data_IF_843719679927
#
_entry.id   IF_843719679927
#
_cell.length_a   1.000
_cell.length_b   1.000
_cell.length_c   1.000
_cell.angle_alpha   90.00
_cell.angle_beta   90.00
_cell.angle_gamma   90.00
#
_symmetry.space_group_name_H-M   'P 1'
#
loop_
_entity.id
_entity.type
_entity.pdbx_description
1 polymer ?
#
# COMPACT_ATOMS: atom_id res chain seq x y z
N UNK A 1 -3.96 2.06 -3.85
CA UNK A 1 -3.82 1.86 -5.44
C UNK A 1 -5.24 1.39 -5.98
N UNK A 2 -5.68 1.87 -7.09
CA UNK A 2 -7.11 1.69 -7.66
C UNK A 2 -7.46 0.67 -8.16
N UNK A 3 -8.46 -0.07 -7.64
CA UNK A 3 -8.69 -1.36 -8.60
C UNK A 3 -10.49 -1.20 -8.63
N UNK A 4 -10.73 -2.21 -9.90
CA UNK A 4 -12.23 -2.72 -10.27
C UNK A 4 -13.10 -3.45 -9.15
N UNK A 5 -14.25 -2.93 -8.88
CA UNK A 5 -15.24 -3.80 -8.23
C UNK A 5 -15.13 -5.45 -8.17
N UNK A 6 -14.93 -6.01 -9.55
CA UNK A 6 -14.58 -6.99 -9.32
C UNK A 6 -13.35 -7.75 -9.21
N UNK A 7 -12.38 -7.00 -8.64
CA UNK A 7 -10.96 -7.07 -8.39
C UNK A 7 -10.49 -8.29 -7.08
N UNK A 8 -9.93 -9.30 -7.53
CA UNK A 8 -10.05 -10.30 -6.74
C UNK A 8 -8.64 -9.93 -5.68
N UNK A 9 -8.98 -9.39 -4.61
CA UNK A 9 -7.97 -9.17 -3.48
C UNK A 9 -7.34 -9.87 -2.51
N UNK A 10 -7.78 -11.43 -2.90
CA UNK A 10 -7.12 -12.19 -2.32
C UNK A 10 -5.60 -12.78 -3.32
N UNK A 11 -5.88 -12.96 -4.65
CA UNK A 11 -4.91 -12.87 -5.61
C UNK A 11 -3.95 -12.01 -5.58
N UNK A 12 -4.62 -10.42 -5.56
CA UNK A 12 -3.28 -9.67 -5.43
C UNK A 12 -2.61 -9.59 -4.41
N UNK A 13 -2.87 -9.98 -3.07
CA UNK A 13 -2.46 -9.84 -1.65
C UNK A 13 -1.27 -11.37 -2.05
N UNK A 14 -1.60 -12.22 -2.70
CA UNK A 14 -0.83 -13.17 -2.69
C UNK A 14 0.05 -13.00 -3.72
N UNK A 15 -0.29 -12.23 -4.71
CA UNK A 15 1.24 -11.92 -5.63
C UNK A 15 2.01 -11.16 -4.84
N UNK A 16 2.04 -10.09 -4.28
CA UNK A 16 2.47 -9.19 -3.51
C UNK A 16 3.35 -10.03 -2.43
N UNK A 17 2.85 -11.18 -1.90
CA UNK A 17 3.92 -11.89 -0.80
C UNK A 17 4.39 -12.98 -1.36
N UNK A 18 4.34 -12.93 -2.92
CA UNK A 18 5.27 -13.96 -3.18
C UNK A 18 6.72 -13.82 -3.70
N UNK A 19 6.59 -11.95 -3.94
CA UNK A 19 7.91 -11.28 -3.76
C UNK A 19 7.92 -10.78 -2.54
N UNK A 20 7.27 -10.60 -1.60
CA UNK A 20 7.42 -9.59 -0.63
C UNK A 20 6.63 -10.27 0.81
N UNK A 21 7.15 -11.17 1.42
CA UNK A 21 6.24 -12.08 1.97
C UNK A 21 5.42 -11.43 3.47
N UNK A 22 6.65 -10.44 3.85
CA UNK A 22 5.88 -9.86 5.17
C UNK A 22 5.26 -8.33 4.94
N UNK A 23 4.77 -7.99 3.23
CA UNK A 23 4.02 -7.22 2.88
C UNK A 23 2.82 -7.39 3.53
N UNK A 24 2.38 -6.17 4.05
CA UNK A 24 0.88 -6.17 4.98
C UNK A 24 0.03 -5.35 4.20
N UNK A 25 -1.75 -5.66 3.72
CA UNK A 25 -2.68 -4.81 3.92
C UNK A 25 -2.88 -4.09 4.69
N UNK A 26 -2.66 -2.67 4.81
CA UNK A 26 -3.27 -1.42 5.45
C UNK A 26 -4.80 -1.45 5.11
N UNK A 27 -5.21 -1.38 3.97
CA UNK A 27 -6.40 -0.63 3.86
C UNK A 27 -7.19 -1.38 2.43
N UNK A 28 -8.24 -1.81 2.87
CA UNK A 28 -9.14 -2.29 1.85
C UNK A 28 -10.57 -2.01 1.71
N UNK A 29 -10.87 -1.52 0.17
CA UNK A 29 -11.91 -0.96 0.41
C UNK A 29 -12.47 -1.17 -1.39
N UNK A 30 -14.13 -1.13 -1.66
CA UNK A 30 -14.61 -1.79 -3.08
C UNK A 30 -13.67 -0.87 -4.24
N UNK A 31 -12.78 -0.20 -4.01
CA UNK A 31 -12.57 0.57 -5.00
C UNK A 31 -10.82 1.09 -4.81
N UNK A 32 -10.38 0.59 -3.40
CA UNK A 32 -8.99 0.85 -3.26
C UNK A 32 -8.30 0.18 -2.49
N UNK A 33 -7.42 -0.81 -2.57
CA UNK A 33 -6.13 -1.18 -1.66
C UNK A 33 -4.97 -0.60 -1.71
N UNK A 34 -4.22 -0.50 -0.41
CA UNK A 34 -2.52 -0.13 0.22
C UNK A 34 -2.29 -1.22 1.01
N UNK A 35 -0.89 -1.10 0.35
CA UNK A 35 -0.19 -2.47 0.86
C UNK A 35 1.18 -1.29 1.84
N UNK A 36 1.47 -1.90 2.91
CA UNK A 36 2.99 -1.52 3.31
C UNK A 36 3.42 -2.33 3.09
N UNK A 37 5.23 -2.53 2.16
CA UNK A 37 6.10 -3.07 2.29
C UNK A 37 7.16 -2.96 3.20
N UNK A 38 7.84 -4.09 3.49
CA UNK A 38 9.26 -3.47 4.51
C UNK A 38 10.46 -2.93 3.14
N UNK A 39 11.21 -2.02 4.05
CA UNK A 39 12.36 -1.90 3.05
C UNK A 39 13.35 -2.45 2.52
N UNK A 40 13.29 -3.29 3.35
CA UNK A 40 14.14 -4.69 2.99
C UNK A 40 14.25 -5.67 2.23
N UNK A 41 13.19 -5.43 1.47
CA UNK A 41 12.72 -6.53 0.18
C UNK A 41 12.63 -5.22 -0.98
N UNK A 42 13.37 -4.32 -1.20
CA UNK A 42 13.51 -2.97 -2.12
C UNK A 42 13.79 -4.06 -3.48
N UNK A 43 14.95 -4.71 -3.82
CA UNK A 43 15.57 -5.40 -4.96
C UNK A 43 14.34 -6.63 -5.44
N UNK A 44 13.24 -6.72 -4.66
CA UNK A 44 12.17 -7.50 -5.06
C UNK A 44 10.86 -6.43 -5.98
N UNK A 45 11.03 -5.31 -5.72
CA UNK A 45 9.93 -4.40 -6.17
C UNK A 45 9.95 -4.30 -7.74
N UNK A 46 10.83 -4.72 -8.46
CA UNK A 46 10.78 -4.39 -10.25
C UNK A 46 10.26 -5.57 -10.14
N UNK A 47 10.90 -6.77 -9.54
CA UNK A 47 9.79 -7.54 -9.71
C UNK A 47 8.49 -7.91 -9.70
N UNK A 48 8.07 -7.70 -8.49
CA UNK A 48 6.29 -7.29 -8.41
C UNK A 48 6.03 -6.05 -8.90
N UNK A 49 6.22 -5.16 -9.67
CA UNK A 49 5.97 -4.45 -10.50
C UNK A 49 5.53 -4.66 -12.02
N UNK A 50 6.62 -5.42 -12.41
CA UNK A 50 6.11 -6.14 -13.61
C UNK A 50 5.20 -6.85 -13.46
N UNK A 51 5.11 -7.68 -12.11
CA UNK A 51 4.11 -9.09 -12.05
C UNK A 51 2.42 -8.16 -11.93
N UNK A 52 2.71 -6.88 -11.18
CA UNK A 52 1.56 -6.09 -10.86
C UNK A 52 0.64 -5.99 -12.41
N UNK A 53 1.70 -5.15 -13.08
CA UNK A 53 1.50 -4.57 -14.71
C UNK A 53 1.30 -5.71 -15.65
N UNK A 54 1.40 -6.76 -15.40
CA UNK A 54 1.25 -8.10 -15.98
C UNK A 54 0.28 -9.01 -16.14
N UNK A 55 0.04 -9.66 -14.93
CA UNK A 55 -0.59 -10.76 -14.38
C UNK A 55 -2.08 -10.14 -13.53
N UNK A 56 -2.15 -9.35 -12.81
CA UNK A 56 -3.38 -9.06 -12.00
C UNK A 56 -3.56 -7.35 -12.76
N UNK A 57 -2.86 -6.68 -14.08
CA UNK A 57 -3.33 -5.38 -14.31
C UNK A 57 -4.92 -5.26 -14.90
N UNK A 58 -5.62 -6.14 -15.33
CA UNK A 58 -6.75 -6.24 -15.39
C UNK A 58 -7.88 -5.38 -13.96
N UNK A 59 -7.40 -5.60 -13.32
CA UNK A 59 -8.22 -5.18 -11.81
C UNK A 59 -7.59 -4.00 -11.21
N UNK A 60 -6.74 -3.82 -11.62
CA UNK A 60 -6.02 -2.74 -11.33
C UNK A 60 -6.53 -1.54 -11.94
N UNK A 61 -6.93 -0.80 -12.06
CA UNK A 61 -6.96 0.68 -12.65
C UNK A 61 -5.66 1.64 -12.33
N UNK A 62 -4.95 1.68 -11.27
CA UNK A 62 -3.94 2.79 -11.19
C UNK A 62 -3.13 2.28 -10.58
N UNK A 63 -1.94 2.05 -9.89
CA UNK A 63 -0.84 2.48 -8.61
C UNK A 63 -0.08 3.26 -8.41
N UNK A 64 0.46 3.37 -7.17
CA UNK A 64 1.64 4.52 -6.82
C UNK A 64 2.19 3.69 -6.01
N UNK A 65 3.78 4.19 -5.86
CA UNK A 65 4.41 3.40 -4.32
C UNK A 65 5.12 4.60 -4.02
N UNK A 66 4.85 5.15 -2.72
CA UNK A 66 5.50 6.24 -1.54
C UNK A 66 6.30 5.70 -0.63
N UNK A 67 6.96 6.39 -0.44
CA UNK A 67 8.20 5.45 0.75
C UNK A 67 7.27 6.63 1.90
N UNK A 68 7.39 6.02 2.97
CA UNK A 68 7.29 6.71 4.41
C UNK A 68 8.86 6.83 4.78
N UNK A 69 8.78 8.14 4.64
CA UNK A 69 10.12 8.37 5.87
C UNK A 69 10.10 8.97 7.33
N UNK A 70 10.69 8.86 7.77
CA UNK A 70 10.80 9.44 9.39
C UNK A 70 9.93 10.85 9.26
N UNK A 71 10.67 11.61 8.51
CA UNK A 71 9.97 13.43 8.77
C UNK A 71 8.86 13.10 8.21
N UNK A 72 8.27 11.96 7.38
CA UNK A 72 6.33 12.12 7.35
C UNK A 72 5.83 11.61 8.27
N UNK A 73 6.20 10.73 9.07
CA UNK A 73 6.25 10.08 10.49
C UNK A 73 5.37 11.17 11.31
N UNK A 74 6.90 12.15 11.40
CA UNK A 74 7.41 12.79 12.59
C UNK A 74 6.18 14.06 11.94
N UNK A 75 5.86 14.36 10.96
CA UNK A 75 4.50 15.57 10.64
C UNK A 75 3.39 15.14 10.73
N UNK A 76 3.17 13.68 10.69
CA UNK A 76 2.18 13.25 11.22
C UNK A 76 1.55 12.89 12.78
N UNK A 77 2.73 12.92 13.58
CA UNK A 77 2.77 12.84 14.68
C UNK A 77 1.70 14.07 15.08
N UNK A 78 2.72 15.34 14.35
CA UNK A 78 2.44 16.64 14.91
C UNK A 78 1.27 16.95 14.69
N UNK A 79 0.39 16.79 13.33
CA UNK A 79 -0.49 17.08 13.15
C UNK A 79 -1.64 16.69 14.14
N UNK A 80 -1.69 15.21 14.08
CA UNK A 80 -2.67 14.72 15.50
C UNK A 80 -1.76 15.47 17.34
N UNK A 81 -1.28 16.17 17.60
CA UNK A 81 -0.97 16.19 18.82
C UNK A 81 -1.86 17.71 18.91
N UNK A 82 -2.30 18.44 17.77
CA UNK A 82 -3.18 19.61 18.08
C UNK A 82 -4.41 19.56 18.41
N UNK A 83 -5.09 18.46 18.00
CA UNK A 83 -6.35 18.28 18.28
C UNK A 83 -6.71 17.87 19.96
N UNK A 84 -5.99 18.01 20.69
CA UNK A 84 -6.36 17.79 22.63
C UNK A 84 -5.73 18.92 22.81
N UNK A 85 -6.30 20.13 22.54
CA UNK A 85 -6.65 21.49 23.44
C UNK A 85 -7.92 22.26 23.04
N UNK A 86 -8.50 22.21 23.18
CA UNK A 86 -9.98 22.56 23.55
C UNK A 86 -11.30 22.48 23.44
N UNK A 87 -11.26 22.60 25.04
CA UNK A 87 -12.84 22.10 25.96
C UNK A 87 -12.23 21.55 27.45
N UNK A 88 -11.85 23.19 28.00
CA UNK A 88 -12.29 23.64 29.33
C UNK A 88 -13.99 24.37 29.36
#
# INVERSE_FOLDING_TARGET
MQVTPSCDTEAITSLIKQHVSSAKLSTQNVEDLTFTLPFLNIDAFPALFSDLEGHVGRDIVTYGVSITTLDDVFLKLEGEAEIEKGGG
#
